data_IF_572957591077
#
_entry.id   IF_572957591077
#
_cell.length_a   1.000
_cell.length_b   1.000
_cell.length_c   1.000
_cell.angle_alpha   90.00
_cell.angle_beta   90.00
_cell.angle_gamma   90.00
#
_symmetry.space_group_name_H-M   'P 1'
#
loop_
_entity.id
_entity.type
_entity.pdbx_description
1 polymer ?
#
# COMPACT_ATOMS: atom_id res chain seq x y z
N UNK A 1 8.72 -9.10 -11.24
CA UNK A 1 8.70 -8.07 -10.11
C UNK A 1 8.17 -8.59 -8.86
N UNK A 2 9.08 -8.44 -7.52
CA UNK A 2 9.04 -9.49 -6.51
C UNK A 2 7.66 -8.61 -5.44
N UNK A 3 8.03 -7.15 -6.16
CA UNK A 3 6.82 -6.62 -4.90
C UNK A 3 6.60 -5.49 -5.77
N UNK A 4 5.14 -4.73 -5.73
CA UNK A 4 4.83 -2.86 -5.99
C UNK A 4 4.69 -2.38 -4.65
N UNK A 5 5.47 -0.99 -4.36
CA UNK A 5 4.98 -0.24 -3.51
C UNK A 5 4.16 1.01 -4.18
N UNK A 6 3.08 1.69 -4.10
CA UNK A 6 2.48 2.52 -4.10
C UNK A 6 1.23 3.22 -4.07
N UNK A 7 0.52 4.31 -4.56
CA UNK A 7 -0.57 4.79 -4.20
C UNK A 7 -2.03 4.39 -4.54
N UNK A 8 -3.37 4.41 -4.11
CA UNK A 8 -3.94 4.01 -4.26
C UNK A 8 -4.59 4.21 -5.69
N UNK A 9 -4.11 3.38 -6.75
CA UNK A 9 -4.15 3.91 -8.19
C UNK A 9 -4.53 2.75 -9.15
N UNK A 10 -4.95 2.53 -10.35
CA UNK A 10 -5.06 1.77 -11.46
C UNK A 10 -3.52 0.35 -11.37
N UNK A 11 -2.40 1.72 -11.08
CA UNK A 11 -1.24 0.40 -11.12
C UNK A 11 -1.05 -0.53 -10.54
N UNK A 12 -1.48 0.04 -8.82
CA UNK A 12 -1.42 -1.30 -7.81
C UNK A 12 -2.75 -2.36 -8.04
N UNK A 13 -3.63 -2.24 -8.88
CA UNK A 13 -4.95 -3.35 -9.25
C UNK A 13 -3.83 -4.12 -10.41
N UNK A 14 -3.26 -3.28 -11.59
CA UNK A 14 -2.51 -4.24 -12.59
C UNK A 14 -1.57 -4.98 -11.50
N UNK A 15 -0.93 -4.66 -10.95
CA UNK A 15 0.27 -5.47 -9.91
C UNK A 15 -0.46 -6.62 -9.39
N UNK A 16 -1.66 -6.29 -8.83
CA UNK A 16 -2.36 -7.43 -8.25
C UNK A 16 -2.85 -8.57 -9.29
N UNK A 17 -3.67 -7.65 -10.15
CA UNK A 17 -3.92 -9.12 -11.23
C UNK A 17 -2.87 -10.13 -11.89
N UNK A 18 -1.75 -9.42 -11.60
CA UNK A 18 -0.39 -10.92 -11.72
C UNK A 18 -0.11 -11.41 -10.18
N UNK A 19 -0.67 -11.20 -9.69
CA UNK A 19 -0.31 -11.97 -8.04
C UNK A 19 1.00 -11.33 -7.73
N UNK A 20 1.41 -9.88 -8.35
CA UNK A 20 2.55 -9.30 -7.29
C UNK A 20 2.02 -8.95 -6.27
N UNK A 21 3.10 -9.36 -5.56
CA UNK A 21 2.31 -8.31 -3.59
C UNK A 21 2.61 -7.08 -3.82
N UNK A 22 1.77 -6.41 -3.30
CA UNK A 22 1.17 -5.10 -3.08
C UNK A 22 1.49 -4.31 -1.51
N UNK A 23 2.45 -3.34 -1.30
CA UNK A 23 2.22 -2.80 -0.46
C UNK A 23 1.22 -1.21 -1.33
N UNK A 24 0.28 -0.67 -0.34
CA UNK A 24 -0.93 0.41 -0.80
C UNK A 24 -0.75 1.10 0.07
N UNK A 25 -0.44 3.03 -0.22
CA UNK A 25 -0.83 4.17 0.15
C UNK A 25 -2.08 4.28 0.15
N UNK A 26 -2.95 4.64 1.19
CA UNK A 26 -4.44 4.90 1.31
C UNK A 26 -4.41 6.07 2.04
N UNK A 27 -5.24 7.49 1.28
CA UNK A 27 -5.40 8.16 1.83
C UNK A 27 -7.22 8.17 2.18
N UNK A 28 -8.08 8.68 1.72
CA UNK A 28 -9.60 8.85 2.06
C UNK A 28 -9.90 8.57 2.02
N UNK A 29 -9.61 7.65 0.38
CA UNK A 29 -11.00 6.40 0.11
C UNK A 29 -10.54 5.21 0.76
N UNK A 30 -11.48 4.63 1.11
CA UNK A 30 -11.94 3.32 1.59
C UNK A 30 -11.68 2.27 1.19
N UNK A 31 -10.07 2.03 2.17
CA UNK A 31 -9.46 0.66 1.49
C UNK A 31 -10.17 -0.86 1.41
N UNK A 32 -10.78 -1.11 2.24
CA UNK A 32 -12.22 -1.98 1.86
C UNK A 32 -12.72 -2.31 0.59
N UNK A 33 -12.94 -1.10 -0.31
CA UNK A 33 -13.54 -0.92 -1.78
C UNK A 33 -12.33 -1.54 -2.50
N UNK A 34 -11.35 -1.15 -2.44
CA UNK A 34 -10.12 -0.78 -3.00
C UNK A 34 -8.79 -0.99 -3.00
N UNK A 35 -8.67 -2.32 -1.82
CA UNK A 35 -7.50 -3.08 -1.75
C UNK A 35 -7.18 -3.76 -2.94
N UNK A 36 -6.11 -3.76 -3.15
CA UNK A 36 -5.47 -5.05 -4.18
C UNK A 36 -6.20 -6.43 -3.97
N UNK A 37 -7.08 -6.86 -4.66
CA UNK A 37 -8.17 -8.13 -4.49
C UNK A 37 -7.38 -8.93 -5.00
N UNK A 38 -7.00 -10.28 -4.89
CA UNK A 38 -6.61 -11.82 -4.72
C UNK A 38 -4.74 -11.44 -5.18
N UNK A 39 -4.45 -11.08 -4.40
CA UNK A 39 -2.87 -10.96 -4.12
C UNK A 39 -2.42 -10.90 -2.39
N UNK A 40 -1.66 -10.83 -1.89
CA UNK A 40 -0.73 -10.70 -0.63
C UNK A 40 -0.57 -9.12 -0.81
N UNK A 41 -1.76 -8.48 -0.14
CA UNK A 41 -1.14 -6.99 0.26
C UNK A 41 -1.10 -6.49 1.90
N UNK A 42 -0.52 -5.18 1.81
CA UNK A 42 -0.80 -4.03 2.97
C UNK A 42 -1.48 -2.92 2.63
N UNK A 43 -2.22 -2.74 3.31
CA UNK A 43 -3.33 -1.30 3.22
C UNK A 43 -2.54 -0.41 4.22
N UNK A 44 -1.63 0.39 3.99
CA UNK A 44 -0.83 1.34 4.77
C UNK A 44 -1.52 3.00 4.84
N UNK A 45 -2.21 3.28 5.86
CA UNK A 45 -3.14 4.25 6.27
C UNK A 45 -3.13 4.91 7.18
N UNK A 46 -3.19 6.19 7.13
CA UNK A 46 -2.84 6.86 8.63
C UNK A 46 -4.17 6.74 9.40
N UNK A 47 -3.95 6.83 10.75
CA UNK A 47 -5.31 6.58 11.49
C UNK A 47 -6.22 8.17 11.38
N UNK A 48 -5.77 9.32 10.92
CA UNK A 48 -6.40 10.19 10.69
C UNK A 48 -6.01 10.91 9.52
N UNK A 49 -7.43 10.11 8.84
CA UNK A 49 -7.31 10.89 6.88
C UNK A 49 -7.91 12.29 6.70
N UNK A 50 -8.29 12.85 8.17
CA UNK A 50 -9.07 14.21 7.53
C UNK A 50 -7.85 15.51 7.29
N UNK A 51 -8.71 16.56 6.80
CA UNK A 51 -7.78 17.56 6.15
C UNK A 51 -6.83 17.29 4.66
N UNK A 52 -6.46 18.44 4.35
CA UNK A 52 -5.53 17.69 2.77
C UNK A 52 -4.13 16.98 3.53
N UNK A 53 -3.76 16.26 1.83
CA UNK A 53 -2.59 15.56 2.58
C UNK A 53 -2.50 14.81 3.55
N UNK A 54 -3.49 13.56 3.52
CA UNK A 54 -3.54 12.51 4.98
C UNK A 54 -2.09 11.85 4.97
N UNK A 55 -1.52 11.45 3.65
CA UNK A 55 -0.41 11.03 3.52
C UNK A 55 0.50 11.46 4.34
N UNK A 56 0.55 12.53 4.28
CA UNK A 56 2.22 12.94 5.19
C UNK A 56 2.27 12.62 6.50
N UNK A 57 1.43 12.06 6.79
CA UNK A 57 1.11 11.58 8.57
C UNK A 57 1.66 10.45 8.65
N UNK A 58 1.81 9.72 7.30
CA UNK A 58 2.97 8.68 7.49
C UNK A 58 4.65 9.10 7.50
N UNK A 59 5.40 8.25 8.09
CA UNK A 59 6.58 8.22 8.52
C UNK A 59 7.23 6.88 7.27
N UNK A 60 8.74 7.78 6.98
CA UNK A 60 9.03 7.05 6.48
C UNK A 60 9.79 5.58 6.53
N UNK A 61 9.38 5.70 7.84
CA UNK A 61 10.35 4.57 8.96
C UNK A 61 8.52 3.00 9.08
N UNK A 62 7.54 3.74 9.23
CA UNK A 62 6.26 3.16 9.05
C UNK A 62 6.48 2.65 7.64
N UNK A 63 6.74 3.27 6.57
CA UNK A 63 6.97 2.59 5.48
C UNK A 63 7.74 1.62 5.34
N UNK A 64 8.72 1.33 5.75
CA UNK A 64 10.27 0.84 5.68
C UNK A 64 9.85 -0.86 6.45
N UNK A 65 8.75 -0.20 7.24
CA UNK A 65 8.25 -1.64 8.59
C UNK A 65 7.56 -1.91 7.41
N UNK A 66 6.51 -1.63 6.79
CA UNK A 66 5.70 -2.22 6.05
C UNK A 66 5.56 -3.33 4.64
N UNK A 67 7.04 -2.58 4.44
CA UNK A 67 7.91 -3.47 3.15
C UNK A 67 8.70 -4.61 3.72
N UNK A 68 9.01 -4.32 4.72
CA UNK A 68 10.15 -5.30 5.24
C UNK A 68 10.01 -6.92 4.99
N UNK A 69 8.23 -7.85 5.24
CA UNK A 69 7.49 -8.66 5.00
C UNK A 69 8.27 -9.00 4.02
N UNK A 70 7.75 -8.22 2.83
CA UNK A 70 8.13 -8.62 1.55
C UNK A 70 9.73 -8.72 0.52
N UNK A 71 11.04 -8.05 1.34
CA UNK A 71 11.98 -7.74 1.04
C UNK A 71 12.68 -9.08 1.77
N UNK A 72 12.84 -10.07 0.74
CA UNK A 72 13.79 -11.30 1.21
C UNK A 72 14.76 -11.00 1.42
N UNK A 73 15.56 -11.16 2.70
CA UNK A 73 16.88 -10.97 3.38
C UNK A 73 17.52 -12.20 2.74
N UNK A 74 18.48 -11.63 2.21
CA UNK A 74 19.33 -12.34 1.25
C UNK A 74 19.97 -13.90 2.02
#
# INVERSE_FOLDING_TARGET
MDLTFGIDTGFIHLAASFHVPVVGLYGPLEPWRWHPWDTRHTVLRPADVSGPRPLLRLSVAEVQAALEPYLTRP
#
